data_IF_014198300498
#
_entry.id   IF_014198300498
#
_cell.length_a   1.000
_cell.length_b   1.000
_cell.length_c   1.000
_cell.angle_alpha   90.00
_cell.angle_beta   90.00
_cell.angle_gamma   90.00
#
_symmetry.space_group_name_H-M   'P 1'
#
loop_
_entity.id
_entity.type
_entity.pdbx_description
1 polymer ?
#
# COMPACT_ATOMS: atom_id res chain seq x y z
N UNK A 1 6.77 -57.44 39.16
CA UNK A 1 8.64 -56.60 39.19
C UNK A 1 7.92 -55.74 38.30
N UNK A 2 7.60 -54.45 38.73
CA UNK A 2 6.96 -53.47 37.70
C UNK A 2 6.56 -52.13 38.12
N UNK A 3 7.60 -51.42 39.10
CA UNK A 3 7.40 -50.37 39.72
C UNK A 3 8.76 -49.61 38.57
N UNK A 4 9.45 -50.07 37.79
CA UNK A 4 10.94 -49.39 37.43
C UNK A 4 10.17 -48.60 35.94
N UNK A 5 9.23 -49.66 34.89
CA UNK A 5 8.96 -49.33 34.07
C UNK A 5 8.63 -47.91 33.83
N UNK A 6 7.06 -47.89 35.04
CA UNK A 6 6.21 -46.39 35.11
C UNK A 6 7.58 -45.21 35.24
N UNK A 7 8.47 -45.41 36.14
CA UNK A 7 9.12 -44.45 36.39
C UNK A 7 9.90 -43.61 35.45
N UNK A 8 10.39 -44.09 34.49
CA UNK A 8 11.34 -43.81 33.41
C UNK A 8 9.87 -43.10 32.26
N UNK A 9 8.80 -43.69 32.09
CA UNK A 9 7.91 -43.12 30.86
C UNK A 9 7.73 -41.95 31.46
N UNK A 10 7.47 -41.45 33.07
CA UNK A 10 6.67 -40.34 33.47
C UNK A 10 7.83 -39.71 33.12
N UNK A 11 8.99 -39.64 33.49
CA UNK A 11 10.34 -38.72 32.99
C UNK A 11 10.57 -38.32 31.56
N UNK A 12 10.44 -39.20 30.96
CA UNK A 12 10.62 -39.06 29.46
C UNK A 12 9.02 -37.99 29.54
N UNK A 13 7.89 -38.00 29.01
CA UNK A 13 6.92 -37.55 29.69
C UNK A 13 7.02 -35.57 29.96
N UNK A 14 7.48 -35.95 31.09
CA UNK A 14 7.82 -34.41 31.37
C UNK A 14 9.17 -33.59 30.74
N UNK A 15 10.06 -34.00 30.02
CA UNK A 15 11.00 -33.36 29.37
C UNK A 15 10.23 -33.00 28.24
N UNK A 16 9.88 -33.79 27.01
CA UNK A 16 9.09 -33.76 26.03
C UNK A 16 8.39 -32.73 26.23
N UNK A 17 7.42 -32.01 27.29
CA UNK A 17 6.16 -31.34 27.49
C UNK A 17 7.06 -29.50 27.49
N UNK A 18 8.13 -29.77 28.39
CA UNK A 18 9.40 -28.81 28.92
C UNK A 18 10.17 -27.96 27.50
N UNK A 19 10.18 -28.97 26.52
CA UNK A 19 11.09 -28.82 25.05
C UNK A 19 10.01 -28.23 24.30
N UNK A 20 8.75 -28.56 24.47
CA UNK A 20 7.85 -27.50 23.37
C UNK A 20 7.22 -26.41 23.61
N UNK A 21 6.92 -26.24 25.53
CA UNK A 21 6.86 -24.87 25.40
C UNK A 21 7.88 -23.80 25.30
N UNK A 22 8.87 -24.37 25.27
CA UNK A 22 10.50 -23.06 24.72
C UNK A 22 10.11 -22.88 23.22
N UNK A 23 9.96 -23.82 22.35
CA UNK A 23 9.79 -23.86 21.00
C UNK A 23 8.62 -22.70 20.82
N UNK A 24 7.47 -22.66 21.38
CA UNK A 24 6.25 -21.64 21.14
C UNK A 24 6.96 -20.14 21.50
N UNK A 25 7.40 -20.42 22.63
CA UNK A 25 7.51 -18.41 22.58
C UNK A 25 8.98 -17.94 21.99
N UNK A 26 9.88 -18.76 21.09
CA UNK A 26 11.56 -17.98 20.37
C UNK A 26 10.77 -17.33 18.93
N UNK A 27 9.51 -17.88 18.79
CA UNK A 27 8.81 -17.31 17.32
C UNK A 27 7.86 -15.94 17.39
N UNK A 28 8.10 -14.91 18.85
CA UNK A 28 6.83 -14.10 18.58
C UNK A 28 8.16 -12.97 18.93
N UNK A 29 9.13 -13.32 18.21
CA UNK A 29 10.27 -11.64 18.69
C UNK A 29 10.64 -10.93 17.15
N UNK A 30 9.81 -11.74 15.90
CA UNK A 30 9.83 -10.42 14.40
C UNK A 30 8.92 -9.52 14.80
N UNK A 31 8.77 -8.89 15.52
CA UNK A 31 7.83 -7.37 15.78
C UNK A 31 9.02 -6.51 15.29
N UNK A 32 8.78 -6.66 13.60
CA UNK A 32 9.48 -5.65 12.94
C UNK A 32 8.25 -4.18 13.39
N UNK A 33 9.37 -3.13 14.41
CA UNK A 33 8.95 -2.34 14.78
C UNK A 33 8.47 -1.57 13.40
N UNK A 34 7.24 -0.91 13.56
CA UNK A 34 7.09 -0.09 11.85
C UNK A 34 8.01 0.79 11.84
N UNK A 35 9.28 1.54 11.24
CA UNK A 35 9.44 2.33 11.13
C UNK A 35 8.57 3.89 11.04
N UNK A 36 9.12 4.68 11.78
CA UNK A 36 8.08 5.72 11.83
C UNK A 36 7.57 5.53 10.65
N UNK A 37 6.47 5.46 9.84
CA UNK A 37 5.91 6.28 9.35
C UNK A 37 6.05 7.94 8.96
N UNK A 38 7.37 8.39 8.54
CA UNK A 38 7.06 9.84 8.02
C UNK A 38 6.13 10.25 7.52
N UNK A 39 5.17 10.95 7.97
CA UNK A 39 4.06 11.41 6.81
C UNK A 39 4.59 12.14 5.76
N UNK A 40 5.02 11.31 5.20
CA UNK A 40 5.78 11.82 3.34
C UNK A 40 4.36 12.19 2.70
N UNK A 41 4.14 13.51 2.18
CA UNK A 41 3.12 14.04 1.85
C UNK A 41 3.10 13.23 0.30
N UNK A 42 1.53 13.02 0.24
CA UNK A 42 1.26 12.26 -1.19
C UNK A 42 2.06 12.93 -1.99
N UNK A 43 2.42 11.98 -3.09
CA UNK A 43 3.23 12.56 -4.59
C UNK A 43 1.74 12.96 -5.75
N UNK A 44 1.74 14.15 -5.85
CA UNK A 44 0.76 14.23 -6.23
C UNK A 44 1.05 14.80 -8.03
N UNK A 45 0.10 14.09 -8.88
CA UNK A 45 0.11 14.04 -10.41
C UNK A 45 -1.39 14.86 -11.18
N UNK A 46 -0.50 15.83 -11.75
CA UNK A 46 -2.09 16.24 -12.10
C UNK A 46 -2.26 15.82 -14.10
N UNK A 47 -3.49 15.50 -13.95
CA UNK A 47 -3.59 15.52 -15.08
C UNK A 47 -4.68 16.46 -15.74
N UNK A 48 -4.57 16.57 -17.01
CA UNK A 48 -5.86 17.59 -18.05
C UNK A 48 -6.29 16.55 -18.88
N UNK A 49 -7.38 16.32 -18.54
CA UNK A 49 -8.29 15.15 -19.26
C UNK A 49 -9.65 15.95 -20.21
N UNK A 50 -9.95 15.78 -21.09
CA UNK A 50 -10.86 15.84 -22.18
C UNK A 50 -12.37 14.89 -21.54
N UNK A 51 -12.34 15.68 -20.24
CA UNK A 51 -13.54 14.81 -19.57
C UNK A 51 -15.30 15.68 -20.11
N UNK A 52 -14.98 16.27 -21.49
CA UNK A 52 -16.24 16.99 -22.16
C UNK A 52 -16.06 17.62 -23.32
N UNK A 53 -16.79 17.62 -24.53
CA UNK A 53 -16.31 17.92 -25.82
C UNK A 53 -16.14 16.73 -26.16
N UNK A 54 -15.24 16.85 -28.13
CA UNK A 54 -14.77 16.13 -28.71
C UNK A 54 -14.41 14.29 -28.54
N UNK A 55 -13.35 14.58 -27.28
CA UNK A 55 -12.64 13.71 -26.88
C UNK A 55 -13.06 12.63 -25.55
N UNK A 56 -14.27 13.28 -25.14
CA UNK A 56 -15.15 12.90 -23.84
C UNK A 56 -14.91 11.45 -23.81
N UNK A 57 -15.82 10.58 -24.38
CA UNK A 57 -15.81 9.14 -24.36
C UNK A 57 -14.36 7.95 -24.21
N UNK A 58 -13.42 8.56 -24.65
CA UNK A 58 -12.15 8.44 -24.83
C UNK A 58 -11.38 8.59 -22.96
N UNK A 59 -11.76 10.10 -23.02
CA UNK A 59 -11.68 10.80 -21.50
C UNK A 59 -11.46 10.19 -20.70
N UNK A 60 -12.91 9.59 -20.13
CA UNK A 60 -13.41 8.96 -19.37
C UNK A 60 -12.55 7.66 -18.85
N UNK A 61 -12.60 7.00 -20.09
CA UNK A 61 -11.45 5.40 -19.61
C UNK A 61 -10.16 5.54 -19.43
N UNK A 62 -9.88 6.88 -20.15
CA UNK A 62 -8.53 7.04 -19.48
C UNK A 62 -8.34 7.81 -17.74
N UNK A 63 -9.23 8.52 -17.50
CA UNK A 63 -9.94 8.52 -16.15
C UNK A 63 -9.67 7.36 -15.25
N UNK A 64 -10.50 6.40 -15.60
CA UNK A 64 -11.03 5.11 -15.06
C UNK A 64 -9.81 3.97 -14.83
N UNK A 65 -9.00 3.97 -16.28
CA UNK A 65 -7.48 3.79 -15.78
C UNK A 65 -6.54 4.27 -14.69
N UNK A 66 -6.25 5.79 -14.66
CA UNK A 66 -5.09 6.31 -13.34
C UNK A 66 -6.04 6.28 -12.62
N UNK A 67 -7.11 6.02 -12.04
CA UNK A 67 -7.53 6.02 -10.32
C UNK A 67 -7.69 4.49 -10.57
N UNK A 68 -7.39 3.43 -11.03
CA UNK A 68 -7.80 1.97 -10.84
C UNK A 68 -5.68 1.57 -10.62
N UNK A 69 -5.09 2.61 -11.68
CA UNK A 69 -3.65 2.52 -11.32
C UNK A 69 -3.41 3.11 -9.84
N UNK A 70 -3.33 4.33 -9.98
CA UNK A 70 -3.14 5.08 -8.19
C UNK A 70 -3.63 3.74 -7.08
N UNK A 71 -5.03 3.80 -7.09
CA UNK A 71 -5.26 2.63 -6.34
C UNK A 71 -4.49 1.80 -6.14
N UNK A 72 -3.91 0.80 -6.98
CA UNK A 72 -3.40 -0.47 -7.35
C UNK A 72 -2.25 -0.34 -6.63
N UNK A 73 -1.24 1.01 -6.95
CA UNK A 73 -0.05 1.61 -6.54
C UNK A 73 -0.16 1.67 -4.93
N UNK A 74 -1.23 2.34 -4.73
CA UNK A 74 -1.65 2.95 -3.07
C UNK A 74 -1.67 1.67 -2.29
N UNK A 75 -1.93 0.76 -2.79
CA UNK A 75 -2.38 -0.65 -2.08
C UNK A 75 -1.18 -1.34 -1.80
N UNK A 76 -0.42 -1.59 -2.67
CA UNK A 76 1.18 -1.74 -2.60
C UNK A 76 1.99 -0.64 -1.54
N UNK A 77 2.05 0.29 -0.95
CA UNK A 77 2.73 0.92 -0.47
C UNK A 77 3.02 2.48 -1.22
N UNK A 78 2.34 2.59 -1.96
CA UNK A 78 2.75 3.84 -3.02
C UNK A 78 3.53 3.90 -4.10
N UNK A 79 4.33 5.31 -4.30
CA UNK A 79 5.71 5.24 -4.98
C UNK A 79 6.90 5.99 -4.11
N UNK A 80 7.75 5.07 -3.67
CA UNK A 80 8.72 5.76 -2.97
C UNK A 80 8.57 5.26 -1.18
N UNK A 81 6.96 4.52 -1.02
CA UNK A 81 6.22 4.64 0.26
C UNK A 81 5.42 5.89 0.63
N UNK A 82 5.09 6.61 -0.73
CA UNK A 82 4.18 7.56 -0.77
C UNK A 82 2.85 7.82 -1.38
N UNK A 83 2.32 7.93 -0.80
CA UNK A 83 0.55 7.57 -1.23
C UNK A 83 0.55 8.58 -2.81
N UNK A 84 0.36 8.26 -3.81
CA UNK A 84 -0.31 8.76 -5.08
C UNK A 84 -1.35 9.03 -4.92
N UNK A 85 -1.47 10.22 -5.56
CA UNK A 85 -2.86 11.68 -4.93
C UNK A 85 -3.30 12.06 -6.64
N UNK A 86 -4.36 11.72 -7.57
CA UNK A 86 -4.39 12.35 -8.84
C UNK A 86 -5.08 13.86 -8.48
N UNK A 87 -5.30 14.72 -9.42
CA UNK A 87 -5.38 16.15 -9.78
C UNK A 87 -5.70 16.06 -10.98
N UNK A 88 -7.54 15.61 -11.33
CA UNK A 88 -7.26 15.23 -12.69
C UNK A 88 -8.69 16.74 -13.11
N UNK A 89 -8.13 17.54 -13.76
CA UNK A 89 -8.87 18.82 -14.40
C UNK A 89 -9.48 18.23 -16.16
N UNK A 90 -10.87 19.25 -15.76
CA UNK A 90 -11.04 18.76 -17.69
C UNK A 90 -10.71 19.89 -18.20
N UNK A 91 -10.02 19.42 -19.83
CA UNK A 91 -9.92 20.72 -20.87
C UNK A 91 -11.26 20.54 -21.49
N UNK A 92 -11.86 20.06 -21.78
CA UNK A 92 -13.15 20.31 -22.40
C UNK A 92 -13.04 19.99 -23.79
N UNK A 93 -11.70 19.38 -24.01
CA UNK A 93 -11.41 19.07 -25.29
C UNK A 93 -10.66 20.58 -26.25
N UNK A 94 -10.36 21.41 -25.42
CA UNK A 94 -9.92 22.47 -25.90
C UNK A 94 -8.25 22.65 -25.68
N UNK A 95 -7.90 23.07 -26.79
CA UNK A 95 -6.22 23.13 -26.42
C UNK A 95 -5.98 24.45 -25.13
N UNK A 96 -6.48 25.76 -25.60
CA UNK A 96 -6.08 26.70 -24.28
C UNK A 96 -6.49 26.83 -23.17
N UNK A 97 -7.35 25.58 -22.95
CA UNK A 97 -7.57 25.13 -21.67
C UNK A 97 -6.51 24.27 -21.32
N UNK A 98 -6.19 23.49 -22.36
CA UNK A 98 -5.03 22.23 -21.78
C UNK A 98 -3.73 23.40 -21.49
N UNK A 99 -3.53 24.34 -21.87
CA UNK A 99 -2.23 25.23 -21.46
C UNK A 99 -2.41 25.91 -20.05
N UNK A 100 -3.72 26.51 -20.12
CA UNK A 100 -4.25 27.05 -18.61
C UNK A 100 -4.18 25.67 -17.57
N UNK A 101 -4.57 24.50 -17.74
CA UNK A 101 -4.65 23.75 -16.81
C UNK A 101 -2.91 23.10 -16.15
N UNK A 102 -2.48 22.99 -17.39
CA UNK A 102 -0.47 23.17 -16.82
C UNK A 102 -0.04 23.58 -16.20
N UNK A 103 -0.55 25.07 -17.15
CA UNK A 103 0.01 26.52 -15.79
C UNK A 103 -0.48 26.06 -14.50
N UNK A 104 -1.47 26.04 -14.20
CA UNK A 104 -2.40 25.75 -13.10
C UNK A 104 -1.84 24.60 -12.40
N UNK A 105 -1.63 23.35 -12.83
CA UNK A 105 -1.02 22.55 -11.99
C UNK A 105 0.61 22.00 -11.83
N UNK A 106 0.95 23.03 -12.49
CA UNK A 106 2.58 23.20 -12.39
C UNK A 106 2.79 24.22 -11.36
N UNK A 107 1.95 25.19 -11.23
CA UNK A 107 2.91 26.53 -10.58
C UNK A 107 1.54 26.27 -8.99
N UNK A 108 0.72 25.84 -9.10
CA UNK A 108 -0.10 26.35 -8.09
C UNK A 108 -0.45 24.91 -7.07
N UNK A 109 -0.72 23.66 -7.58
CA UNK A 109 -0.67 22.79 -7.38
C UNK A 109 0.36 21.38 -7.57
N UNK A 110 1.29 21.66 -6.75
CA UNK A 110 2.50 20.86 -6.83
C UNK A 110 3.17 20.89 -5.19
N UNK A 111 2.71 21.27 -4.29
CA UNK A 111 3.21 20.46 -3.08
C UNK A 111 2.28 19.31 -2.35
#
# INVERSE_FOLDING_TARGET
MDTHHDSYICLFRSCVSLLFLMLVVGLSACTSSPAPAHRSQPIRIGLSLSLSGDFSDDSLLFQQGYELWAKTVNQHGGLLGRPVQLDIVSDASSPAQVQTNYQKLITVNHD
#
